data_IF_898612917822
#
_entry.id   IF_898612917822
#
_cell.length_a   1.000
_cell.length_b   1.000
_cell.length_c   1.000
_cell.angle_alpha   90.00
_cell.angle_beta   90.00
_cell.angle_gamma   90.00
#
_symmetry.space_group_name_H-M   'P 1'
#
loop_
_entity.id
_entity.type
_entity.pdbx_description
1 polymer ?
#
# COMPACT_ATOMS: atom_id res chain seq x y z
N UNK A 1 4.01 34.81 -31.30
CA UNK A 1 4.88 34.33 -30.78
C UNK A 1 4.41 33.85 -29.03
N UNK A 2 4.60 32.42 -29.08
CA UNK A 2 3.82 31.89 -27.67
C UNK A 2 5.00 32.11 -26.64
N UNK A 3 4.16 32.77 -25.68
CA UNK A 3 4.52 32.66 -24.31
C UNK A 3 4.45 31.26 -23.01
N UNK A 4 4.96 30.57 -23.62
CA UNK A 4 5.63 29.16 -22.91
C UNK A 4 7.03 29.33 -22.76
N UNK A 5 7.35 30.30 -21.54
CA UNK A 5 8.55 30.02 -21.39
C UNK A 5 8.13 28.71 -19.95
N UNK A 6 8.81 27.35 -20.54
CA UNK A 6 8.55 26.15 -19.48
C UNK A 6 9.35 26.76 -18.52
N UNK A 7 8.72 27.32 -17.39
CA UNK A 7 9.99 27.50 -16.10
C UNK A 7 11.18 26.03 -15.54
N UNK A 8 12.11 26.26 -16.02
CA UNK A 8 12.94 25.02 -15.45
C UNK A 8 13.01 25.18 -14.17
N UNK A 9 12.33 24.18 -13.53
CA UNK A 9 11.86 24.00 -12.21
C UNK A 9 12.96 23.03 -11.70
N UNK A 10 13.65 23.52 -10.51
CA UNK A 10 14.77 22.95 -10.27
C UNK A 10 14.72 21.41 -9.47
N UNK A 11 15.20 20.71 -10.09
CA UNK A 11 14.92 18.90 -9.70
C UNK A 11 15.66 19.10 -8.34
N UNK A 12 16.02 19.47 -7.46
CA UNK A 12 16.37 19.66 -6.33
C UNK A 12 14.74 20.24 -5.56
N UNK A 13 14.12 20.77 -6.15
CA UNK A 13 12.87 21.50 -5.35
C UNK A 13 12.07 20.08 -5.71
N UNK A 14 12.56 19.73 -6.37
CA UNK A 14 11.13 18.34 -6.65
C UNK A 14 11.36 17.20 -5.66
N UNK A 15 12.43 16.80 -5.68
CA UNK A 15 13.21 16.10 -4.98
C UNK A 15 12.58 16.17 -3.52
N UNK A 16 13.54 17.26 -2.87
CA UNK A 16 12.41 17.95 -1.67
C UNK A 16 11.27 18.07 -1.70
N UNK A 17 10.32 18.34 -2.36
CA UNK A 17 8.86 18.20 -2.15
C UNK A 17 8.69 16.65 -1.83
N UNK A 18 9.07 15.76 -2.88
CA UNK A 18 8.79 14.12 -2.94
C UNK A 18 8.86 13.60 -1.12
N UNK A 19 9.99 14.01 -0.36
CA UNK A 19 10.25 13.61 1.05
C UNK A 19 9.79 14.55 1.96
N UNK A 20 9.50 15.49 1.39
CA UNK A 20 8.36 16.26 2.42
C UNK A 20 7.11 15.77 2.20
N UNK A 21 6.20 15.25 1.10
CA UNK A 21 5.24 14.59 0.76
C UNK A 21 5.39 13.10 1.63
N UNK A 22 6.52 12.47 1.65
CA UNK A 22 6.90 11.01 2.54
C UNK A 22 6.82 11.31 4.14
N UNK A 23 7.49 12.57 4.31
CA UNK A 23 7.31 12.77 5.68
C UNK A 23 5.72 12.87 6.43
N UNK A 24 5.30 13.51 5.71
CA UNK A 24 3.82 13.87 5.86
C UNK A 24 3.15 12.47 6.11
N UNK A 25 3.28 11.86 4.87
CA UNK A 25 2.44 10.18 5.40
C UNK A 25 2.47 9.41 6.15
N UNK A 26 4.43 9.37 6.78
CA UNK A 26 4.37 8.65 7.52
C UNK A 26 3.92 9.23 9.03
N UNK A 27 4.09 10.44 9.05
CA UNK A 27 3.70 11.45 10.24
C UNK A 27 1.98 11.22 10.40
N UNK A 28 1.51 11.30 9.63
CA UNK A 28 -0.04 10.32 9.56
C UNK A 28 -0.43 9.40 9.42
N UNK A 29 0.42 8.45 9.18
CA UNK A 29 0.55 6.87 10.05
C UNK A 29 0.83 6.98 11.37
N UNK A 30 1.23 8.04 11.80
CA UNK A 30 2.02 7.37 13.37
C UNK A 30 0.78 7.97 14.10
N UNK A 31 0.42 9.31 13.86
CA UNK A 31 -0.77 9.46 14.56
C UNK A 31 -1.89 8.91 14.94
N UNK A 32 -2.37 8.32 13.32
CA UNK A 32 -3.63 7.40 13.39
C UNK A 32 -3.25 6.39 14.62
N UNK A 33 -2.45 6.19 14.55
CA UNK A 33 -1.75 4.29 14.91
C UNK A 33 -1.71 4.81 16.60
N UNK A 34 -1.37 5.68 16.82
CA UNK A 34 -1.14 6.52 17.92
C UNK A 34 -2.82 6.60 18.60
N UNK A 35 -3.35 7.29 18.03
CA UNK A 35 -5.44 7.35 18.28
C UNK A 35 -5.70 5.99 18.20
N UNK A 36 -5.90 5.38 17.35
CA UNK A 36 -6.10 3.96 17.70
C UNK A 36 -5.39 3.22 18.83
N UNK A 37 -4.39 3.09 19.23
CA UNK A 37 -4.30 2.49 20.13
C UNK A 37 -4.61 3.46 21.76
N UNK A 38 -4.88 4.82 21.69
CA UNK A 38 -5.17 5.47 22.99
C UNK A 38 -6.51 5.11 22.97
N UNK A 39 -7.63 5.13 22.31
CA UNK A 39 -9.23 4.53 22.15
C UNK A 39 -9.52 3.41 22.32
N UNK A 40 -8.25 2.10 22.35
CA UNK A 40 -8.50 0.61 22.38
C UNK A 40 -7.87 0.84 23.70
N UNK A 41 -7.17 1.54 24.29
CA UNK A 41 -6.71 2.02 26.13
C UNK A 41 -7.60 2.26 26.70
N UNK A 42 -8.71 3.27 26.32
CA UNK A 42 -9.88 3.96 26.93
C UNK A 42 -11.27 3.60 26.61
N UNK A 43 -11.24 3.02 25.34
CA UNK A 43 -12.78 2.20 25.34
C UNK A 43 -12.84 1.29 25.08
N UNK A 44 -11.89 0.20 25.29
CA UNK A 44 -11.75 -1.25 24.99
C UNK A 44 -11.62 -1.43 23.64
N UNK A 45 -11.64 -2.64 23.38
CA UNK A 45 -11.23 -3.31 21.65
C UNK A 45 -12.25 -3.13 20.96
N UNK A 46 -12.52 -2.30 20.72
CA UNK A 46 -14.10 -2.13 19.44
C UNK A 46 -13.99 -1.60 18.27
N UNK A 47 -14.27 -2.56 17.28
CA UNK A 47 -14.13 -1.81 15.62
C UNK A 47 -14.66 -0.54 15.57
N UNK A 48 -16.16 -0.27 15.97
CA UNK A 48 -16.85 1.11 15.59
C UNK A 48 -16.02 2.16 16.11
N UNK A 49 -15.69 1.97 17.37
CA UNK A 49 -14.75 3.27 18.11
C UNK A 49 -13.15 3.56 17.27
N UNK A 50 -12.74 2.48 16.23
CA UNK A 50 -11.61 3.14 15.68
C UNK A 50 -12.25 2.89 14.04
N UNK A 51 -13.76 3.34 13.47
CA UNK A 51 -14.09 3.04 12.53
C UNK A 51 -13.20 4.69 11.42
N UNK A 52 -13.13 5.85 12.12
CA UNK A 52 -12.44 6.78 11.25
C UNK A 52 -11.02 6.59 11.27
N UNK A 53 -10.27 6.07 12.15
CA UNK A 53 -9.15 6.27 11.77
C UNK A 53 -8.78 4.79 10.96
N UNK A 54 -9.12 3.86 10.86
CA UNK A 54 -9.17 3.01 9.71
C UNK A 54 -9.62 3.63 7.94
N UNK A 55 -10.21 4.39 8.14
CA UNK A 55 -10.85 5.25 6.80
C UNK A 55 -9.34 6.11 6.21
N UNK A 56 -9.25 6.78 7.91
CA UNK A 56 -8.37 7.55 7.38
C UNK A 56 -7.04 6.52 6.84
N UNK A 57 -6.63 5.77 7.23
CA UNK A 57 -4.88 4.77 6.95
C UNK A 57 -5.35 4.01 5.73
N UNK A 58 -6.92 3.89 5.54
CA UNK A 58 -6.75 3.57 4.05
C UNK A 58 -6.69 4.63 2.95
N UNK A 59 -7.34 5.65 3.22
CA UNK A 59 -7.50 7.01 2.43
C UNK A 59 -6.12 7.34 1.74
N UNK A 60 -5.31 8.10 3.20
CA UNK A 60 -4.02 7.99 3.02
C UNK A 60 -3.21 7.39 2.39
N UNK A 61 -2.89 5.92 2.72
CA UNK A 61 -2.15 5.11 1.88
C UNK A 61 -2.66 4.70 0.32
N UNK A 62 -3.96 4.71 -0.18
CA UNK A 62 -4.26 4.73 -1.51
C UNK A 62 -3.98 6.54 -2.25
N UNK A 63 -3.85 7.48 -1.58
CA UNK A 63 -3.71 9.18 -1.93
C UNK A 63 -2.06 8.65 -1.96
N UNK A 64 -1.86 8.41 -1.13
CA UNK A 64 0.21 8.49 -1.19
C UNK A 64 0.79 7.57 -2.31
N UNK A 65 -0.16 6.53 -2.31
CA UNK A 65 0.08 5.22 -3.36
C UNK A 65 0.14 5.83 -4.66
N UNK A 66 -1.39 6.17 -5.14
CA UNK A 66 -1.73 7.02 -6.56
C UNK A 66 -0.69 8.66 -7.08
N UNK A 67 -0.61 8.89 -5.73
CA UNK A 67 0.21 10.29 -6.14
C UNK A 67 1.63 9.96 -6.33
N UNK A 68 2.47 9.29 -5.70
CA UNK A 68 3.76 8.72 -5.86
C UNK A 68 4.03 8.09 -7.44
N UNK A 69 2.86 7.53 -7.57
CA UNK A 69 3.12 6.78 -9.14
C UNK A 69 2.58 7.87 -10.13
N UNK A 70 1.86 8.89 -10.02
CA UNK A 70 2.18 9.67 -10.73
C UNK A 70 2.99 10.71 -10.92
N UNK A 71 4.02 10.86 -9.89
CA UNK A 71 5.30 11.54 -9.93
C UNK A 71 6.17 10.92 -10.29
N UNK A 72 6.50 9.84 -10.54
CA UNK A 72 7.28 8.97 -11.18
C UNK A 72 8.35 8.88 -9.69
N UNK A 73 7.89 9.08 -8.57
CA UNK A 73 8.66 8.58 -7.45
C UNK A 73 8.48 7.30 -7.16
N UNK A 74 7.26 6.80 -6.98
CA UNK A 74 7.41 5.32 -6.92
C UNK A 74 8.68 4.12 -7.65
N UNK A 75 8.94 4.58 -8.98
CA UNK A 75 9.72 3.51 -9.66
C UNK A 75 11.07 3.91 -8.79
N UNK A 76 11.51 5.24 -8.48
CA UNK A 76 13.00 5.38 -8.00
C UNK A 76 12.56 4.63 -6.15
N UNK A 77 11.59 4.81 -5.57
CA UNK A 77 11.71 4.07 -3.98
C UNK A 77 12.14 2.76 -4.60
N UNK A 78 10.81 2.26 -5.89
CA UNK A 78 11.19 0.99 -5.99
C UNK A 78 12.99 0.46 -6.16
N UNK A 79 13.57 1.28 -7.21
CA UNK A 79 14.65 1.21 -7.47
C UNK A 79 15.56 1.29 -6.67
N UNK A 80 15.69 1.89 -5.45
CA UNK A 80 16.51 2.35 -4.09
C UNK A 80 16.03 1.05 -3.08
N UNK A 81 14.68 0.73 -3.25
CA UNK A 81 15.26 -0.38 -2.04
C UNK A 81 15.15 -1.76 -2.95
N UNK A 82 15.10 -1.83 -3.95
CA UNK A 82 15.87 -3.55 -4.51
C UNK A 82 17.59 -3.18 -4.82
N UNK A 83 17.86 -2.19 -4.84
CA UNK A 83 19.35 -1.63 -4.74
C UNK A 83 19.79 -1.91 -3.55
N UNK A 84 19.08 -1.61 -2.56
CA UNK A 84 19.47 -1.90 -0.87
C UNK A 84 19.17 -3.16 -0.09
N UNK A 85 18.13 -3.69 -0.52
CA UNK A 85 17.60 -4.66 0.04
C UNK A 85 17.98 -6.23 -0.55
N UNK A 86 17.75 -7.34 0.35
CA UNK A 86 17.66 -8.39 -0.02
C UNK A 86 16.77 -9.23 -0.95
N UNK A 87 16.19 -8.79 -0.51
CA UNK A 87 14.34 -8.98 -0.84
C UNK A 87 13.47 -7.97 -2.06
N UNK A 88 13.26 -8.47 -3.24
CA UNK A 88 13.04 -7.64 -3.87
C UNK A 88 11.76 -6.90 -3.51
N UNK A 89 11.39 -5.41 -4.05
CA UNK A 89 9.62 -5.10 -3.65
C UNK A 89 8.89 -5.89 -4.03
N UNK A 90 8.72 -6.57 -5.51
CA UNK A 90 7.73 -7.60 -5.67
C UNK A 90 7.71 -8.79 -4.98
N UNK A 91 9.17 -9.40 -4.35
CA UNK A 91 8.74 -10.46 -3.18
C UNK A 91 8.02 -10.00 -2.25
N UNK A 92 8.32 -8.27 -1.41
CA UNK A 92 7.71 -8.13 -0.15
C UNK A 92 6.32 -7.94 -0.75
N UNK A 93 5.89 -7.34 -1.64
CA UNK A 93 4.11 -7.45 -1.69
C UNK A 93 3.35 -8.72 -2.18
N UNK A 94 4.51 -9.54 -2.82
CA UNK A 94 3.74 -11.27 -2.46
C UNK A 94 3.24 -11.64 -0.96
N UNK A 95 4.60 -11.74 0.07
CA UNK A 95 4.79 -11.93 1.17
C UNK A 95 3.51 -11.27 1.67
N UNK A 96 3.22 -9.75 1.57
CA UNK A 96 2.35 -8.80 2.46
C UNK A 96 0.46 -9.32 2.03
N UNK A 97 1.00 -9.64 0.61
CA UNK A 97 -0.53 -10.35 -0.29
C UNK A 97 -1.20 -11.80 0.56
N UNK A 98 0.41 -12.84 0.65
CA UNK A 98 -0.08 -13.78 1.04
C UNK A 98 -0.54 -14.12 2.88
N UNK A 99 0.23 -12.94 3.61
CA UNK A 99 -0.25 -12.70 5.34
C UNK A 99 -1.72 -12.37 5.27
N UNK A 100 -2.07 -11.02 4.62
CA UNK A 100 -3.08 -10.59 4.38
C UNK A 100 -4.27 -12.02 4.17
N UNK A 101 -4.01 -12.43 3.33
CA UNK A 101 -5.22 -13.89 3.01
C UNK A 101 -4.92 -14.18 4.04
N UNK A 102 -4.11 -14.87 4.68
CA UNK A 102 -3.86 -15.70 6.19
C UNK A 102 -4.56 -15.24 7.21
N UNK A 103 -4.40 -13.85 7.26
CA UNK A 103 -5.23 -13.37 8.30
C UNK A 103 -6.35 -13.45 8.42
N UNK A 104 -7.10 -12.92 7.27
CA UNK A 104 -8.40 -13.31 7.25
C UNK A 104 -9.08 -14.50 7.10
N UNK A 105 -8.25 -15.54 6.20
CA UNK A 105 -8.65 -16.96 6.70
C UNK A 105 -8.98 -17.61 7.87
N UNK A 106 -7.51 -16.80 8.73
CA UNK A 106 -7.59 -17.28 10.06
C UNK A 106 -9.06 -16.62 10.90
N UNK A 107 -9.00 -15.31 10.38
CA UNK A 107 -10.63 -14.67 11.34
C UNK A 107 -11.53 -15.40 11.17
N UNK A 108 -11.85 -15.80 9.42
CA UNK A 108 -12.97 -16.46 8.91
C UNK A 108 -13.07 -17.68 10.38
N UNK A 109 -12.22 -18.19 9.61
CA UNK A 109 -11.82 -19.98 10.25
C UNK A 109 -12.17 -19.80 11.94
N UNK A 110 -11.95 -18.86 12.72
CA UNK A 110 -12.28 -18.60 14.10
C UNK A 110 -13.79 -18.58 14.24
N UNK A 111 -14.21 -17.02 13.73
CA UNK A 111 -15.58 -16.86 13.39
C UNK A 111 -16.50 -17.80 13.44
N UNK A 112 -15.83 -18.94 12.37
CA UNK A 112 -17.10 -20.07 11.67
C UNK A 112 -17.07 -21.03 13.11
N UNK A 113 -15.97 -21.35 13.56
CA UNK A 113 -16.11 -22.46 14.75
C UNK A 113 -16.95 -21.30 16.17
N UNK A 114 -16.80 -20.30 16.29
CA UNK A 114 -17.65 -19.56 17.79
C UNK A 114 -18.62 -19.57 17.61
N UNK A 115 -19.57 -19.00 15.99
CA UNK A 115 -20.62 -18.47 15.59
C UNK A 115 -21.58 -19.60 15.23
N UNK A 116 -20.91 -20.89 14.81
CA UNK A 116 -21.85 -22.08 14.18
C UNK A 116 -21.57 -23.10 14.69
N UNK A 117 -20.85 -23.35 15.99
CA UNK A 117 -20.65 -24.83 16.07
C UNK A 117 -21.40 -25.15 17.44
N UNK A 118 -21.96 -25.94 17.72
CA UNK A 118 -22.76 -26.02 18.56
C UNK A 118 -22.19 -27.68 20.10
N UNK A 119 -20.91 -27.94 19.59
CA UNK A 119 -20.08 -29.07 20.42
C UNK A 119 -18.56 -28.86 19.57
N UNK A 120 -17.50 -28.63 20.89
CA UNK A 120 -16.09 -28.95 20.48
C UNK A 120 -15.70 -30.01 18.96
N UNK A 121 -16.59 -31.35 18.96
CA UNK A 121 -15.87 -31.64 17.68
C UNK A 121 -16.66 -30.47 16.72
N UNK A 122 -17.97 -29.70 16.37
CA UNK A 122 -18.01 -29.53 14.92
C UNK A 122 -16.98 -28.57 15.12
N UNK A 123 -16.65 -27.80 16.16
CA UNK A 123 -15.79 -26.35 16.31
C UNK A 123 -14.64 -26.33 15.48
N UNK A 124 -13.82 -27.87 15.43
CA UNK A 124 -12.59 -27.82 14.96
C UNK A 124 -12.85 -28.26 13.52
N UNK A 125 -13.75 -28.76 12.88
CA UNK A 125 -14.71 -29.21 11.67
C UNK A 125 -14.77 -27.58 10.72
N UNK A 126 -15.37 -27.04 11.78
CA UNK A 126 -15.89 -25.36 11.05
C UNK A 126 -14.48 -24.80 10.49
N UNK A 127 -13.72 -24.15 11.94
CA UNK A 127 -12.69 -23.64 12.06
C UNK A 127 -12.14 -24.23 10.52
N UNK A 128 -11.29 -25.65 10.39
CA UNK A 128 -10.56 -26.42 9.22
C UNK A 128 -11.46 -25.94 7.82
N UNK A 129 -12.41 -26.13 7.96
CA UNK A 129 -12.94 -26.29 6.12
C UNK A 129 -13.16 -25.02 6.22
N UNK A 130 -13.74 -23.61 6.96
CA UNK A 130 -13.72 -22.45 6.51
C UNK A 130 -12.28 -21.62 6.13
N UNK A 131 -11.81 -22.44 6.68
CA UNK A 131 -10.24 -22.06 7.26
C UNK A 131 -9.79 -22.00 5.59
N UNK A 132 -9.81 -23.57 5.21
CA UNK A 132 -9.36 -23.69 4.27
C UNK A 132 -9.97 -23.16 2.80
N UNK A 133 -11.29 -23.77 3.11
CA UNK A 133 -12.14 -22.40 2.10
C UNK A 133 -10.83 -20.92 1.63
N UNK A 134 -11.27 -20.65 2.45
CA UNK A 134 -10.72 -18.66 2.70
C UNK A 134 -9.50 -18.71 2.56
N UNK A 135 -8.30 -19.62 2.78
CA UNK A 135 -7.08 -19.45 2.12
C UNK A 135 -7.19 -19.52 0.35
N UNK A 136 -8.35 -20.89 -0.03
CA UNK A 136 -8.48 -20.84 -1.66
C UNK A 136 -8.71 -19.75 -2.26
N UNK A 137 -9.68 -18.97 -1.17
CA UNK A 137 -10.29 -17.87 -2.06
C UNK A 137 -9.48 -16.04 -1.67
N UNK A 138 -8.97 -16.20 -0.44
CA UNK A 138 -9.18 -14.63 -0.14
C UNK A 138 -6.86 -14.26 0.16
N UNK A 139 -6.39 -16.19 -0.46
CA UNK A 139 -4.70 -15.58 -1.20
C UNK A 139 -4.66 -15.51 -2.02
N UNK A 140 -5.23 -15.85 -2.99
CA UNK A 140 -5.27 -15.52 -4.65
C UNK A 140 -5.86 -14.27 -4.62
N UNK A 141 -6.66 -13.95 -4.02
CA UNK A 141 -7.44 -12.87 -4.25
C UNK A 141 -6.50 -11.34 -4.39
N UNK A 142 -5.87 -11.66 -2.52
CA UNK A 142 -4.87 -10.38 -2.02
C UNK A 142 -3.46 -10.57 -2.87
N UNK A 143 -3.13 -11.56 -3.61
CA UNK A 143 -2.21 -11.62 -4.38
C UNK A 143 -2.12 -11.08 -5.96
N UNK A 144 -3.51 -11.04 -6.18
CA UNK A 144 -3.86 -10.36 -7.84
C UNK A 144 -3.88 -9.02 -7.31
N UNK A 145 -4.80 -8.80 -5.98
CA UNK A 145 -5.14 -7.41 -6.16
C UNK A 145 -3.85 -6.52 -5.83
N UNK A 146 -2.96 -6.66 -4.88
CA UNK A 146 -1.68 -6.53 -4.62
C UNK A 146 -0.03 -6.05 -5.91
N UNK A 147 -0.22 -7.54 -6.58
CA UNK A 147 0.75 -7.30 -7.24
C UNK A 147 0.07 -6.43 -8.82
N UNK A 148 -1.37 -6.44 -9.29
CA UNK A 148 -2.14 -5.90 -10.20
C UNK A 148 -1.69 -3.89 -9.82
N UNK A 149 -2.14 -3.59 -8.37
CA UNK A 149 -1.99 -2.93 -7.70
C UNK A 149 -0.03 -1.84 -8.07
N UNK A 150 0.72 -3.17 -7.62
CA UNK A 150 1.78 -2.97 -7.91
C UNK A 150 3.01 -2.82 -9.54
N UNK A 151 2.06 -3.29 -10.36
CA UNK A 151 2.12 -3.25 -12.07
C UNK A 151 2.06 -2.52 -12.36
N UNK A 152 0.70 -1.95 -12.02
CA UNK A 152 0.05 -0.75 -12.56
C UNK A 152 0.66 0.94 -11.95
N UNK A 153 1.05 0.46 -10.58
CA UNK A 153 1.90 1.72 -10.34
C UNK A 153 3.56 2.27 -10.90
N UNK A 154 3.97 1.28 -10.68
CA UNK A 154 5.04 0.66 -11.31
C UNK A 154 5.25 1.28 -12.85
N UNK A 155 4.16 0.43 -13.52
CA UNK A 155 4.09 1.44 -15.01
C UNK A 155 4.07 2.38 -15.38
N UNK A 156 3.06 2.92 -14.49
CA UNK A 156 2.87 4.66 -14.60
C UNK A 156 3.64 5.42 -14.11
N UNK A 157 4.24 5.44 -12.94
CA UNK A 157 5.49 5.96 -12.63
C UNK A 157 6.52 5.85 -13.68
N UNK A 158 7.27 4.84 -14.49
CA UNK A 158 8.30 4.73 -15.51
C UNK A 158 7.72 5.14 -16.37
N UNK A 159 6.49 5.29 -16.65
CA UNK A 159 6.28 6.39 -18.04
C UNK A 159 6.25 7.59 -17.68
N UNK A 160 6.14 8.15 -16.47
CA UNK A 160 6.74 9.77 -15.89
C UNK A 160 7.95 10.10 -16.14
N UNK A 161 8.60 8.92 -15.64
CA UNK A 161 10.43 9.06 -15.68
C UNK A 161 11.03 9.37 -17.38
N UNK A 162 10.01 8.09 -18.18
CA UNK A 162 10.69 8.15 -19.48
C UNK A 162 10.54 9.30 -19.85
N UNK A 163 9.01 10.03 -19.96
CA UNK A 163 9.20 11.48 -20.22
C UNK A 163 9.70 12.70 -20.14
N UNK A 164 10.10 12.52 -18.85
CA UNK A 164 10.97 13.39 -18.52
C UNK A 164 12.17 13.48 -19.05
N UNK A 165 13.32 12.23 -19.12
CA UNK A 165 13.96 12.49 -19.74
C UNK A 165 14.36 12.71 -21.35
N UNK A 166 13.08 12.45 -21.94
CA UNK A 166 12.51 12.35 -23.39
C UNK A 166 12.69 13.84 -23.34
N UNK A 167 11.99 14.92 -22.64
CA UNK A 167 12.00 15.98 -22.53
C UNK A 167 12.95 17.13 -22.40
N UNK A 168 14.33 16.27 -21.28
CA UNK A 168 15.40 17.37 -20.92
C UNK A 168 16.28 16.93 -22.51
N UNK A 169 16.84 15.47 -22.71
CA UNK A 169 17.34 15.77 -24.17
C UNK A 169 16.94 16.40 -25.01
N UNK A 170 15.86 16.92 -25.13
CA UNK A 170 15.26 17.39 -26.38
C UNK A 170 15.57 19.06 -26.33
N UNK A 171 15.28 19.72 -24.77
CA UNK A 171 15.72 20.81 -24.59
C UNK A 171 17.90 20.90 -24.46
N UNK A 172 18.05 19.59 -24.53
CA UNK A 172 19.80 19.58 -24.30
C UNK A 172 20.60 19.72 -25.64
N UNK A 173 19.47 19.31 -26.42
CA UNK A 173 20.01 19.49 -28.26
C UNK A 173 19.89 20.67 -28.66
N UNK A 174 18.18 21.10 -28.40
CA UNK A 174 18.73 22.87 -28.43
C UNK A 174 19.32 23.72 -28.23
N UNK A 175 20.50 23.85 -27.28
CA UNK A 175 21.37 24.63 -26.61
C UNK A 175 22.30 24.18 -27.10
#
# INVERSE_FOLDING_TARGET
>A
MGFWNKKVVDERVYNMQNKIYREIYLLTMMIVLVSIGVKFYRFGVSMESVTTEIVILIGVSLYYGFRSSQLGVFSDEVELHDANSKFSYSTKQLIIGIGMGLVIALFMGINSAYQYADSSSQAIEYFFLVFFVSIIIYVPFYLLLLFAAYKSALKKSQKVNSKMLEEDDDVGRYQ
#
